data_IF_629642705995
#
_entry.id   IF_629642705995
#
_cell.length_a   1.000
_cell.length_b   1.000
_cell.length_c   1.000
_cell.angle_alpha   90.00
_cell.angle_beta   90.00
_cell.angle_gamma   90.00
#
_symmetry.space_group_name_H-M   'P 1'
#
loop_
_entity.id
_entity.type
_entity.pdbx_description
1 polymer ?
#
# COMPACT_ATOMS: atom_id res chain seq x y z
N UNK A 1 -9.97 11.36 -32.04
CA UNK A 1 -8.42 12.26 -31.15
C UNK A 1 -7.61 11.00 -30.63
N UNK A 2 -6.49 10.35 -31.44
CA UNK A 2 -5.74 9.37 -30.69
C UNK A 2 -4.59 10.07 -29.59
N UNK A 3 -5.24 9.73 -28.22
CA UNK A 3 -4.57 10.72 -26.76
C UNK A 3 -3.08 9.73 -27.05
N UNK A 4 -2.15 10.68 -26.85
CA UNK A 4 -1.07 9.86 -27.13
C UNK A 4 -0.49 9.49 -25.74
N UNK A 5 -0.13 8.33 -25.43
CA UNK A 5 -0.26 7.57 -24.01
C UNK A 5 1.47 8.30 -23.65
N UNK A 6 1.38 8.53 -23.16
CA UNK A 6 3.13 9.30 -22.69
C UNK A 6 3.81 7.99 -21.65
N UNK A 7 4.75 7.18 -22.46
CA UNK A 7 5.58 6.84 -21.59
C UNK A 7 6.15 7.02 -20.02
N UNK A 8 5.85 5.80 -18.83
CA UNK A 8 6.38 5.90 -18.09
C UNK A 8 7.65 6.10 -17.52
N UNK A 9 8.18 7.48 -17.45
CA UNK A 9 9.51 7.93 -16.91
C UNK A 9 9.96 8.08 -15.48
N UNK A 10 10.96 7.58 -15.22
CA UNK A 10 11.35 6.87 -13.61
C UNK A 10 11.32 8.32 -13.10
N UNK A 11 11.88 10.03 -13.64
CA UNK A 11 12.07 10.74 -13.05
C UNK A 11 10.64 11.24 -12.85
N UNK A 12 9.58 11.37 -13.60
CA UNK A 12 8.33 11.94 -13.31
C UNK A 12 7.55 11.02 -12.20
N UNK A 13 7.86 9.73 -11.42
CA UNK A 13 7.76 9.80 -10.44
C UNK A 13 8.31 10.00 -9.28
N UNK A 14 9.35 9.93 -9.48
CA UNK A 14 9.97 10.22 -8.62
C UNK A 14 9.58 11.98 -8.34
N UNK A 15 9.24 12.66 -8.90
CA UNK A 15 8.49 13.70 -8.47
C UNK A 15 6.78 13.99 -7.81
N UNK A 16 6.39 12.60 -8.74
CA UNK A 16 4.84 12.85 -8.49
C UNK A 16 4.12 12.30 -7.23
N UNK A 17 2.97 12.90 -6.51
CA UNK A 17 2.40 13.24 -5.38
C UNK A 17 1.67 11.64 -5.26
N UNK A 18 1.97 10.49 -4.45
CA UNK A 18 1.70 9.57 -4.32
C UNK A 18 0.35 9.59 -2.95
N UNK A 19 -0.92 9.03 -3.44
CA UNK A 19 -2.28 9.10 -2.44
C UNK A 19 -2.97 7.93 -2.35
N UNK A 20 -3.23 7.30 -1.30
CA UNK A 20 -4.35 6.17 -1.45
C UNK A 20 -5.71 7.31 -0.71
N UNK A 21 -6.36 5.65 -0.15
CA UNK A 21 -8.10 6.62 0.62
C UNK A 21 -7.57 6.79 1.71
N UNK A 22 -8.73 7.76 1.87
CA UNK A 22 -8.38 8.60 3.35
C UNK A 22 -9.04 7.71 4.54
N UNK A 23 -9.44 6.06 3.96
CA UNK A 23 -9.10 5.00 5.25
C UNK A 23 -7.83 4.56 5.37
N UNK A 24 -7.25 4.29 4.82
CA UNK A 24 -5.80 3.91 4.38
C UNK A 24 -4.95 5.02 4.83
N UNK A 25 -5.31 6.37 4.31
CA UNK A 25 -3.81 6.73 5.26
C UNK A 25 -4.19 7.09 6.76
N UNK A 26 -5.56 7.41 7.35
CA UNK A 26 -6.06 7.04 8.47
C UNK A 26 -4.95 5.90 9.75
N UNK A 27 -5.81 4.49 8.83
CA UNK A 27 -4.59 3.03 9.47
C UNK A 27 -3.25 3.32 9.11
N UNK A 28 -2.69 3.89 8.26
CA UNK A 28 -1.23 4.20 8.00
C UNK A 28 -0.65 4.86 9.20
N UNK A 29 -1.51 6.04 9.59
CA UNK A 29 -1.14 6.82 10.85
C UNK A 29 -1.38 6.28 11.71
N UNK A 30 -2.40 5.41 12.09
CA UNK A 30 -2.27 4.78 13.37
C UNK A 30 -0.86 3.88 13.44
N UNK A 31 -0.86 2.77 12.21
CA UNK A 31 0.23 1.43 12.50
C UNK A 31 1.41 2.30 12.62
N UNK A 32 1.91 3.51 11.68
CA UNK A 32 2.78 4.46 11.98
C UNK A 32 3.18 4.34 13.51
N UNK A 33 1.81 5.07 14.62
CA UNK A 33 2.38 5.47 15.73
C UNK A 33 2.53 3.84 16.25
N UNK A 34 1.84 3.05 16.06
CA UNK A 34 1.74 1.53 16.90
C UNK A 34 2.72 1.18 17.19
N UNK A 35 3.95 0.99 15.55
CA UNK A 35 5.18 0.03 15.43
C UNK A 35 6.37 1.53 15.51
N UNK A 36 6.30 2.60 15.86
CA UNK A 36 6.84 3.66 16.74
C UNK A 36 7.79 3.82 15.06
N UNK A 37 7.05 3.95 14.07
CA UNK A 37 8.02 4.70 13.13
C UNK A 37 8.37 5.90 12.81
N UNK A 38 9.30 6.24 12.35
CA UNK A 38 9.53 7.84 12.02
C UNK A 38 8.96 8.43 11.15
N UNK A 39 8.57 7.48 10.05
CA UNK A 39 8.37 8.36 8.62
C UNK A 39 6.95 7.65 8.29
N UNK A 40 6.09 8.45 7.95
CA UNK A 40 4.82 7.97 6.85
C UNK A 40 5.23 7.21 6.07
N UNK A 41 5.99 6.98 5.14
CA UNK A 41 6.57 6.38 4.30
C UNK A 41 6.70 4.73 4.56
N UNK A 42 7.51 4.46 5.54
CA UNK A 42 7.48 3.31 6.28
C UNK A 42 6.79 2.29 6.15
N UNK A 43 5.55 2.29 6.75
CA UNK A 43 4.10 1.98 7.06
C UNK A 43 3.75 1.30 5.58
N UNK A 44 3.83 2.91 5.12
CA UNK A 44 3.53 2.51 3.28
C UNK A 44 3.90 1.90 2.74
N UNK A 45 5.83 1.94 2.95
CA UNK A 45 5.87 0.45 2.40
C UNK A 45 5.76 -1.04 2.56
N UNK A 46 5.52 -0.91 4.38
CA UNK A 46 5.41 -2.49 4.42
C UNK A 46 3.91 -2.88 4.19
N UNK A 47 2.60 -1.94 3.28
CA UNK A 47 1.69 -2.56 2.88
C UNK A 47 1.78 -2.68 1.32
N UNK A 48 2.51 -1.72 0.30
CA UNK A 48 2.86 -1.90 -0.23
C UNK A 48 3.96 -3.29 -0.77
N UNK A 49 4.75 -3.54 0.03
CA UNK A 49 5.22 -4.75 -0.02
C UNK A 49 4.18 -6.56 0.08
N UNK A 50 3.30 -6.08 1.48
CA UNK A 50 2.39 -7.35 1.84
C UNK A 50 1.23 -7.44 0.50
N UNK A 51 1.49 -6.12 -0.40
CA UNK A 51 -0.28 -6.17 -0.88
C UNK A 51 0.88 -6.90 -2.48
N UNK A 52 1.92 -6.64 -2.26
CA UNK A 52 2.71 -7.04 -3.61
C UNK A 52 3.13 -8.74 -4.30
N UNK A 53 3.41 -8.85 -2.63
CA UNK A 53 3.55 -11.17 -2.04
C UNK A 53 1.55 -11.34 -2.71
N UNK A 54 0.55 -10.90 -2.67
CA UNK A 54 -0.85 -11.05 -3.45
C UNK A 54 -0.17 -11.71 -4.79
N UNK A 55 -0.78 -12.64 -5.10
CA UNK A 55 -0.33 -13.15 -6.75
C UNK A 55 -1.69 -12.16 -7.47
N UNK A 56 -2.57 -11.39 -6.80
CA UNK A 56 -3.73 -10.94 -7.77
C UNK A 56 -3.01 -9.63 -7.53
N UNK A 57 -3.74 -8.94 -8.82
CA UNK A 57 -4.40 -7.40 -8.61
C UNK A 57 -4.68 -6.71 -7.91
N UNK A 58 -4.44 -5.72 -6.58
CA UNK A 58 -5.65 -5.17 -6.07
C UNK A 58 -6.90 -4.75 -6.63
N UNK A 59 -8.32 -4.50 -5.93
CA UNK A 59 -9.19 -3.90 -6.81
C UNK A 59 -9.18 -2.39 -6.55
N UNK A 60 -9.13 -1.66 -7.91
CA UNK A 60 -9.48 -0.16 -7.82
C UNK A 60 -10.08 0.51 -6.81
N UNK A 61 -9.51 1.71 -6.25
CA UNK A 61 -10.18 2.10 -4.91
C UNK A 61 -11.18 3.31 -5.52
N UNK A 62 -12.18 3.63 -4.74
CA UNK A 62 -12.84 4.81 -5.15
C UNK A 62 -12.35 6.19 -4.76
N UNK A 63 -11.80 6.21 -4.10
CA UNK A 63 -10.97 7.73 -4.10
C UNK A 63 -9.66 7.79 -3.36
N UNK A 64 -8.90 8.61 -3.96
CA UNK A 64 -7.45 8.89 -3.38
C UNK A 64 -7.14 10.03 -2.61
N UNK A 65 -8.45 10.41 -1.93
CA UNK A 65 -7.99 11.37 -0.79
C UNK A 65 -6.90 11.85 0.20
N UNK A 66 -6.07 10.44 0.64
CA UNK A 66 -4.93 10.42 1.51
C UNK A 66 -4.64 11.59 1.15
N UNK A 67 -3.58 11.84 2.42
CA UNK A 67 -2.63 13.09 2.16
C UNK A 67 -1.21 12.60 1.09
N UNK A 68 0.01 13.27 0.59
CA UNK A 68 0.27 12.54 -0.27
C UNK A 68 1.80 12.62 0.45
N UNK A 69 2.27 11.39 -0.34
CA UNK A 69 3.90 11.35 -0.50
C UNK A 69 4.78 11.49 -1.83
N UNK A 70 6.00 12.40 -1.42
CA UNK A 70 6.20 12.56 -3.05
C UNK A 70 7.36 11.02 -3.36
N UNK A 71 6.92 10.93 -4.61
CA UNK A 71 7.44 9.33 -4.96
C UNK A 71 8.78 9.34 -4.85
N UNK A 72 10.02 10.30 -4.31
CA UNK A 72 11.45 9.95 -3.76
C UNK A 72 11.08 9.56 -2.74
N UNK A 73 10.35 10.40 -1.86
CA UNK A 73 10.15 9.54 0.12
C UNK A 73 9.66 8.54 -0.21
N UNK A 74 8.37 8.26 -0.78
CA UNK A 74 7.49 7.21 -0.92
C UNK A 74 8.28 5.81 -1.47
N UNK A 75 9.65 5.65 -2.29
CA UNK A 75 10.00 4.38 -2.80
C UNK A 75 11.73 4.56 -2.65
N UNK A 76 12.21 5.95 -2.10
CA UNK A 76 13.51 5.84 -2.20
C UNK A 76 14.02 7.45 -3.20
N UNK A 77 15.05 7.68 -2.52
CA UNK A 77 16.13 8.69 -3.06
C UNK A 77 16.88 8.05 -3.92
N UNK A 78 17.55 7.05 -3.77
CA UNK A 78 18.28 6.19 -4.87
C UNK A 78 17.76 5.92 -5.53
N UNK A 79 18.19 5.68 -6.62
CA UNK A 79 17.75 5.73 -8.19
C UNK A 79 17.22 3.81 -8.51
N UNK A 80 17.85 3.20 -8.01
CA UNK A 80 18.19 2.00 -7.95
C UNK A 80 16.71 1.68 -7.10
N UNK A 81 16.88 2.03 -5.88
CA UNK A 81 15.69 1.80 -5.12
C UNK A 81 14.12 2.37 -5.59
N UNK A 82 14.23 3.13 -6.43
CA UNK A 82 13.30 4.13 -7.07
C UNK A 82 12.37 2.91 -7.94
N UNK A 83 13.70 2.78 -8.79
CA UNK A 83 13.49 1.82 -9.96
C UNK A 83 13.00 0.41 -9.86
N UNK A 84 13.88 -0.24 -8.19
CA UNK A 84 12.76 -1.57 -7.91
C UNK A 84 11.40 -1.12 -8.05
N UNK A 85 11.06 -0.76 -7.05
CA UNK A 85 9.68 -0.37 -6.51
C UNK A 85 8.73 -0.15 -7.79
N UNK A 86 9.19 0.50 -8.47
CA UNK A 86 8.36 0.89 -10.40
C UNK A 86 8.22 -0.63 -10.74
N UNK A 87 9.44 -1.35 -10.94
CA UNK A 87 9.53 -2.62 -12.08
C UNK A 87 8.43 -3.79 -11.01
N UNK A 88 8.48 -3.78 -9.73
CA UNK A 88 7.89 -4.50 -8.94
C UNK A 88 6.23 -4.25 -9.04
N UNK A 89 5.78 -3.12 -9.09
CA UNK A 89 4.37 -2.78 -9.42
C UNK A 89 4.19 -3.31 -11.39
N UNK A 90 4.79 -2.11 -11.97
CA UNK A 90 4.46 -3.06 -13.30
C UNK A 90 4.39 -4.08 -13.38
N UNK A 91 5.79 -5.10 -13.02
CA UNK A 91 5.91 -6.57 -13.21
C UNK A 91 4.40 -7.05 -13.02
N UNK A 92 4.39 -6.63 -11.64
CA UNK A 92 3.40 -7.34 -10.86
C UNK A 92 1.39 -6.90 -11.50
N UNK A 93 1.30 -6.10 -11.91
CA UNK A 93 0.52 -5.12 -12.89
C UNK A 93 0.06 -6.26 -13.80
N UNK A 94 0.80 -6.99 -14.58
CA UNK A 94 0.75 -7.45 -15.99
C UNK A 94 0.58 -6.28 -17.03
N UNK A 95 0.24 -5.47 -17.12
CA UNK A 95 -0.15 -4.14 -17.99
C UNK A 95 1.59 -3.32 -18.60
N UNK A 96 1.24 -4.03 -20.25
CA UNK A 96 2.55 -3.08 -20.63
C UNK A 96 2.35 -1.44 -21.15
N UNK A 97 2.98 -0.54 -20.44
CA UNK A 97 2.96 0.51 -21.70
C UNK A 97 1.60 1.14 -20.67
N UNK A 98 1.84 1.27 -19.15
CA UNK A 98 1.28 2.23 -18.12
C UNK A 98 1.65 3.17 -17.95
N UNK A 99 0.57 4.38 -18.05
CA UNK A 99 0.83 5.86 -17.63
C UNK A 99 1.30 6.19 -16.71
N UNK A 100 1.80 7.57 -16.43
CA UNK A 100 2.08 7.68 -15.44
C UNK A 100 0.73 7.74 -14.45
N UNK A 101 -0.23 7.99 -14.36
CA UNK A 101 -1.77 7.69 -13.90
C UNK A 101 -2.50 6.73 -13.58
N UNK A 102 -1.88 5.41 -14.62
CA UNK A 102 -2.40 4.25 -14.17
C UNK A 102 -1.22 3.92 -12.91
N UNK A 103 -0.25 3.94 -12.64
CA UNK A 103 1.20 4.08 -12.21
C UNK A 103 0.52 4.52 -10.82
N UNK A 104 0.30 5.66 -10.35
CA UNK A 104 -0.34 6.05 -9.46
C UNK A 104 -1.62 5.12 -9.13
N UNK A 105 -2.68 5.20 -9.96
CA UNK A 105 -3.53 4.16 -9.27
C UNK A 105 -3.16 3.27 -9.11
N UNK A 106 -2.36 2.38 -9.30
CA UNK A 106 -1.71 0.98 -9.11
C UNK A 106 -1.24 1.20 -7.61
N UNK A 107 -0.45 1.94 -7.16
CA UNK A 107 0.32 2.39 -6.32
C UNK A 107 -0.97 2.36 -5.29
N UNK A 108 -1.81 3.47 -5.34
CA UNK A 108 -2.99 3.88 -4.13
C UNK A 108 -3.59 2.58 -3.87
N UNK A 109 -4.32 1.59 -4.82
CA UNK A 109 -5.07 0.19 -4.60
C UNK A 109 -4.02 -0.85 -3.93
N UNK A 110 -2.83 -0.75 -4.28
CA UNK A 110 -2.11 -1.44 -3.61
C UNK A 110 -1.62 -0.99 -2.31
N UNK A 111 -1.92 -0.06 -2.13
CA UNK A 111 -1.36 0.68 -0.31
C UNK A 111 -2.73 0.23 0.70
N UNK A 112 -3.85 0.83 -0.12
CA UNK A 112 -5.32 0.57 0.58
C UNK A 112 -5.47 -1.17 0.84
N UNK A 113 -5.22 -2.21 -0.05
CA UNK A 113 -5.34 -3.34 0.11
C UNK A 113 -3.87 -4.10 1.20
N UNK A 114 -2.65 -3.41 1.52
CA UNK A 114 -1.88 -3.76 1.49
C UNK A 114 -1.87 -3.35 3.82
N UNK A 115 -2.44 -1.88 3.42
CA UNK A 115 -2.94 -1.40 4.82
C UNK A 115 -4.14 -2.18 5.45
N UNK A 116 -5.11 -2.72 5.01
CA UNK A 116 -6.08 -3.44 5.74
C UNK A 116 -5.37 -4.87 5.82
N UNK A 117 -4.52 -5.55 5.12
CA UNK A 117 -3.83 -6.45 5.50
C UNK A 117 -3.02 -6.13 7.19
N UNK A 118 -2.38 -5.37 7.15
CA UNK A 118 -1.15 -4.71 8.05
C UNK A 118 -1.95 -4.46 9.32
N UNK A 119 -3.10 -3.72 8.84
CA UNK A 119 -4.28 -3.54 10.28
C UNK A 119 -4.93 -4.75 10.96
N UNK A 120 -5.26 -5.97 9.92
CA UNK A 120 -5.78 -6.74 10.71
C UNK A 120 -4.88 -7.91 11.09
N UNK A 121 -3.54 -8.01 10.87
CA UNK A 121 -2.48 -8.61 10.94
C UNK A 121 -2.34 -8.10 12.53
N UNK A 122 -2.10 -7.09 12.59
CA UNK A 122 -1.36 -6.07 14.23
C UNK A 122 -2.35 -6.32 14.82
N UNK A 123 -4.16 -6.04 14.64
CA UNK A 123 -4.81 -6.79 15.80
C UNK A 123 -4.66 -8.25 16.04
N UNK A 124 -5.13 -9.25 15.35
CA UNK A 124 -4.78 -10.04 15.30
C UNK A 124 -3.75 -11.16 16.62
N UNK A 125 -2.39 -9.83 16.83
CA UNK A 125 -1.23 -9.93 17.80
C UNK A 125 -1.68 -9.58 18.89
N UNK A 126 -2.50 -8.61 18.56
CA UNK A 126 -2.32 -7.92 20.32
C UNK A 126 -3.59 -8.02 21.38
N UNK A 127 -4.79 -9.14 21.12
CA UNK A 127 -5.90 -9.44 21.83
C UNK A 127 -6.09 -10.64 21.89
N UNK A 128 -5.13 -11.13 23.59
CA UNK A 128 -5.07 -12.40 24.87
C UNK A 128 -6.76 -12.44 25.10
N UNK A 129 -7.39 -11.25 25.01
CA UNK A 129 -8.65 -11.45 25.22
C UNK A 129 -9.90 -11.92 24.63
N UNK A 130 -9.67 -12.03 22.96
CA UNK A 130 -9.89 -11.95 21.92
C UNK A 130 -9.72 -14.17 21.60
N UNK A 131 -8.35 -14.61 22.04
CA UNK A 131 -8.18 -15.57 22.39
C UNK A 131 -8.49 -15.96 23.48
N UNK A 132 -8.79 -15.58 24.53
CA UNK A 132 -9.52 -16.20 25.90
C UNK A 132 -10.78 -16.15 25.55
N UNK A 133 -11.75 -15.35 25.05
CA UNK A 133 -13.23 -15.27 24.51
C UNK A 133 -13.66 -16.61 23.83
N UNK A 134 -12.52 -17.01 22.87
CA UNK A 134 -12.91 -17.88 21.89
C UNK A 134 -12.61 -19.59 22.82
N UNK A 135 -11.85 -19.37 23.71
CA UNK A 135 -11.29 -21.23 25.05
C UNK A 135 -12.61 -20.56 25.86
N UNK A 136 -13.29 -19.83 25.68
CA UNK A 136 -14.41 -19.34 26.83
C UNK A 136 -15.74 -19.85 26.31
N UNK A 137 -15.96 -19.85 25.11
CA UNK A 137 -17.12 -20.43 23.94
C UNK A 137 -17.20 -21.82 23.85
N UNK A 138 -15.97 -22.09 23.49
CA UNK A 138 -15.75 -23.65 23.13
C UNK A 138 -15.79 -24.57 24.22
N UNK A 139 -16.04 -24.14 25.64
CA UNK A 139 -16.25 -24.64 26.91
C UNK A 139 -18.15 -25.41 27.16
N UNK A 140 -18.72 -24.88 25.91
CA UNK A 140 -20.75 -24.73 26.47
C UNK A 140 -20.89 -25.84 25.41
N UNK A 141 -20.44 -27.11 24.60
CA UNK A 141 -20.51 -27.54 23.76
C UNK A 141 -20.76 -29.30 23.95
N UNK A 142 -20.23 -29.50 25.45
CA UNK A 142 -20.57 -30.70 26.16
C UNK A 142 -21.38 -31.25 27.03
#
# INVERSE_FOLDING_TARGET
MSQIRSPLQIGDIARADFRTSFAADSENSRIQKTLGLPYRYQPARLALSLSLAEPKSPTPISDNSGRPIRGDTLFGQDEADLTLWIALVVEHSGVAGLTRREFQDLVAAHWARGMEKLSKTEKSVLSIEDAFAQLMSGALSH
#
